data_IF_717669841052
#
_entry.id   IF_717669841052
#
_cell.length_a   1.000
_cell.length_b   1.000
_cell.length_c   1.000
_cell.angle_alpha   90.00
_cell.angle_beta   90.00
_cell.angle_gamma   90.00
#
_symmetry.space_group_name_H-M   'P 1'
#
loop_
_entity.id
_entity.type
_entity.pdbx_description
1 polymer ?
#
# COMPACT_ATOMS: atom_id res chain seq x y z
N UNK A 1 16.90 16.92 23.08
CA UNK A 1 15.67 17.00 24.27
C UNK A 1 14.76 17.89 24.08
N UNK A 2 14.65 17.94 22.97
CA UNK A 2 13.34 18.58 22.46
C UNK A 2 11.99 18.55 22.85
N UNK A 3 11.40 19.52 23.47
CA UNK A 3 10.00 19.45 24.18
C UNK A 3 9.52 20.46 22.98
N UNK A 4 8.52 19.07 23.23
CA UNK A 4 7.15 19.55 22.08
C UNK A 4 6.05 20.41 23.04
N UNK A 5 5.81 21.66 22.01
CA UNK A 5 4.37 22.48 23.37
C UNK A 5 3.65 21.92 22.88
N UNK A 6 3.04 21.51 24.19
CA UNK A 6 1.44 20.63 23.82
C UNK A 6 0.40 21.92 23.21
N UNK A 7 -0.25 21.09 22.61
CA UNK A 7 -1.34 21.85 21.73
C UNK A 7 -2.58 22.73 23.04
N UNK A 8 -2.22 23.76 23.17
CA UNK A 8 -3.25 24.72 23.28
C UNK A 8 -4.86 24.14 23.12
N UNK A 9 -5.89 23.56 24.16
CA UNK A 9 -7.17 23.00 24.48
C UNK A 9 -7.72 24.66 24.45
N UNK A 10 -8.75 24.35 23.14
CA UNK A 10 -9.72 24.95 23.47
C UNK A 10 -10.56 25.35 24.42
N UNK A 11 -10.43 26.33 25.29
CA UNK A 11 -11.00 26.92 26.61
C UNK A 11 -12.75 26.86 26.12
N UNK A 12 -12.97 25.86 26.73
CA UNK A 12 -14.92 26.09 27.00
C UNK A 12 -15.36 27.32 27.68
N UNK A 13 -16.63 27.73 27.22
CA UNK A 13 -16.82 28.62 27.83
C UNK A 13 -17.35 28.53 29.51
N UNK A 14 -16.62 29.37 30.39
CA UNK A 14 -17.64 28.63 31.98
C UNK A 14 -18.99 29.34 31.85
N UNK A 15 -19.47 28.42 31.95
CA UNK A 15 -21.31 28.42 32.56
C UNK A 15 -21.68 28.91 34.01
N UNK A 16 -22.10 29.78 34.34
CA UNK A 16 -22.59 30.45 35.82
C UNK A 16 -24.21 30.02 35.62
N UNK A 17 -24.35 29.84 37.22
CA UNK A 17 -25.78 29.74 38.23
C UNK A 17 -26.28 28.96 37.30
N UNK A 18 -27.71 28.75 36.55
CA UNK A 18 -29.27 28.02 36.36
C UNK A 18 -28.22 26.79 35.36
N UNK A 19 -27.68 27.79 34.36
CA UNK A 19 -27.44 26.60 33.05
C UNK A 19 -26.40 25.81 33.32
N UNK A 20 -25.39 26.39 34.21
CA UNK A 20 -24.15 25.82 35.23
C UNK A 20 -24.96 24.29 36.02
N UNK A 21 -26.22 24.07 36.47
CA UNK A 21 -26.99 23.32 37.35
C UNK A 21 -27.22 22.84 36.63
N UNK A 22 -28.25 23.02 35.50
CA UNK A 22 -28.73 22.09 34.13
C UNK A 22 -27.82 21.35 33.77
N UNK A 23 -26.59 21.65 33.42
CA UNK A 23 -25.18 21.60 32.50
C UNK A 23 -24.90 20.02 33.26
N UNK A 24 -25.06 20.28 34.66
CA UNK A 24 -24.41 18.86 35.24
C UNK A 24 -25.48 18.28 35.83
N UNK A 25 -26.78 18.34 35.11
CA UNK A 25 -27.68 17.34 36.36
C UNK A 25 -27.96 16.58 35.02
N UNK A 26 -28.22 17.14 33.20
CA UNK A 26 -28.09 16.88 32.20
C UNK A 26 -27.15 15.59 31.89
N UNK A 27 -25.73 16.03 32.34
CA UNK A 27 -24.67 15.29 32.14
C UNK A 27 -24.97 13.91 33.19
N UNK A 28 -25.37 14.00 34.24
CA UNK A 28 -25.44 13.04 35.21
C UNK A 28 -26.83 11.97 35.06
N UNK A 29 -27.59 12.71 34.49
CA UNK A 29 -28.91 12.08 33.63
C UNK A 29 -28.44 11.27 32.87
N UNK A 30 -28.08 11.74 31.81
CA UNK A 30 -27.90 11.07 30.56
C UNK A 30 -26.69 9.87 30.91
N UNK A 31 -25.91 10.05 31.64
CA UNK A 31 -24.61 8.72 31.82
C UNK A 31 -25.25 8.10 33.01
N UNK A 32 -26.09 8.17 33.56
CA UNK A 32 -26.39 7.29 34.35
C UNK A 32 -25.74 6.61 35.27
N UNK A 33 -24.50 6.82 35.88
CA UNK A 33 -23.40 6.32 36.10
C UNK A 33 -22.74 6.84 37.89
N UNK A 34 -22.77 6.43 38.64
CA UNK A 34 -22.22 7.09 39.77
C UNK A 34 -20.61 8.10 39.58
N UNK A 35 -20.64 9.37 39.96
CA UNK A 35 -19.57 9.98 39.66
C UNK A 35 -18.87 10.89 40.71
N UNK A 36 -18.02 11.28 41.02
CA UNK A 36 -17.57 12.26 41.89
C UNK A 36 -17.32 13.57 41.40
N UNK A 37 -17.30 14.83 42.43
CA UNK A 37 -17.28 16.18 41.76
C UNK A 37 -16.31 16.23 40.76
N UNK A 38 -14.94 15.90 41.14
CA UNK A 38 -13.96 16.27 40.26
C UNK A 38 -14.13 15.56 39.09
N UNK A 39 -14.66 14.53 38.94
CA UNK A 39 -14.86 13.56 37.46
C UNK A 39 -15.87 14.23 36.71
N UNK A 40 -16.52 14.48 37.23
CA UNK A 40 -17.80 15.95 36.21
C UNK A 40 -17.33 16.99 36.05
N UNK A 41 -16.62 17.55 36.41
CA UNK A 41 -15.97 19.17 36.42
C UNK A 41 -14.78 18.68 35.09
N UNK A 42 -13.90 17.70 34.92
CA UNK A 42 -12.98 17.29 34.17
C UNK A 42 -14.45 16.33 33.13
N UNK A 43 -15.11 15.81 32.89
CA UNK A 43 -15.71 15.49 31.83
C UNK A 43 -16.83 16.54 31.31
N UNK A 44 -17.01 17.66 31.87
CA UNK A 44 -17.62 18.81 31.24
C UNK A 44 -16.57 19.41 31.19
N UNK A 45 -15.20 19.35 30.86
CA UNK A 45 -14.02 20.24 30.18
C UNK A 45 -14.05 21.20 30.79
N UNK A 46 -14.03 21.57 32.17
CA UNK A 46 -14.08 23.00 32.66
C UNK A 46 -15.15 23.62 32.10
N UNK A 47 -16.03 23.55 31.50
CA UNK A 47 -17.41 24.48 31.79
C UNK A 47 -17.72 24.46 32.82
N UNK A 48 -17.57 23.72 34.01
CA UNK A 48 -18.13 23.99 34.98
C UNK A 48 -16.80 23.53 35.95
N UNK A 49 -16.41 25.00 36.61
CA UNK A 49 -15.44 24.59 37.54
C UNK A 49 -15.47 23.80 39.42
N UNK A 50 -14.38 22.95 39.01
CA UNK A 50 -14.37 21.68 40.18
C UNK A 50 -15.22 22.39 41.20
N UNK A 51 -15.03 23.41 41.87
CA UNK A 51 -15.77 24.02 43.27
C UNK A 51 -17.48 24.30 42.97
N UNK A 52 -17.71 24.93 42.09
CA UNK A 52 -18.96 25.09 41.58
C UNK A 52 -19.84 23.89 40.98
N UNK A 53 -19.10 22.81 40.82
CA UNK A 53 -19.80 21.62 40.08
C UNK A 53 -19.75 20.79 41.77
N UNK A 54 -19.09 20.45 42.82
CA UNK A 54 -19.20 19.77 43.47
C UNK A 54 -20.51 20.46 44.84
N UNK A 55 -20.86 22.07 45.05
CA UNK A 55 -21.51 22.73 45.33
C UNK A 55 -23.02 22.59 44.73
N UNK A 56 -23.24 22.33 43.59
CA UNK A 56 -24.36 22.13 42.54
C UNK A 56 -24.51 20.84 43.11
N UNK A 57 -24.24 19.72 42.36
CA UNK A 57 -24.52 18.40 42.97
C UNK A 57 -24.83 18.30 44.31
N UNK A 58 -23.74 19.53 45.27
CA UNK A 58 -24.79 18.55 47.31
C UNK A 58 -26.41 19.56 46.76
N UNK A 59 -26.48 20.72 45.75
CA UNK A 59 -27.66 21.10 46.39
C UNK A 59 -28.64 20.43 45.06
N UNK A 60 -28.08 19.91 43.83
CA UNK A 60 -29.64 18.90 43.38
C UNK A 60 -29.94 17.64 43.98
N UNK A 61 -28.29 17.12 45.31
CA UNK A 61 -29.20 16.44 46.25
C UNK A 61 -30.17 16.44 47.39
N UNK A 62 -29.97 17.82 47.62
CA UNK A 62 -30.86 18.39 48.70
C UNK A 62 -32.31 18.83 47.83
N UNK A 63 -32.23 19.37 47.04
CA UNK A 63 -33.98 18.84 45.45
C UNK A 63 -33.87 17.66 45.59
N UNK A 64 -33.02 16.03 45.94
CA UNK A 64 -33.82 14.81 45.80
C UNK A 64 -33.91 14.62 43.70
N UNK A 65 -32.98 15.57 43.36
CA UNK A 65 -33.05 14.95 41.53
C UNK A 65 -31.38 13.88 41.71
N UNK A 66 -30.87 14.11 42.55
CA UNK A 66 -29.31 13.40 42.64
C UNK A 66 -29.78 12.31 44.51
N UNK A 67 -28.91 11.45 44.63
CA UNK A 67 -28.44 10.56 45.53
C UNK A 67 -27.15 10.77 45.55
N UNK A 68 -26.80 11.49 46.54
CA UNK A 68 -25.43 11.33 47.27
C UNK A 68 -25.00 10.37 47.75
N UNK A 69 -23.34 9.71 48.28
CA UNK A 69 -23.32 8.57 49.22
C UNK A 69 -21.71 9.12 49.14
N UNK A 70 -21.17 9.11 50.96
CA UNK A 70 -20.15 9.27 51.05
C UNK A 70 -19.15 7.76 51.67
N UNK A 71 -18.30 7.90 50.65
CA UNK A 71 -17.44 6.84 50.81
C UNK A 71 -16.09 7.08 51.47
N UNK A 72 -15.82 7.23 53.00
CA UNK A 72 -14.70 7.70 53.37
C UNK A 72 -14.27 9.31 53.14
N UNK A 73 -13.14 9.96 52.73
CA UNK A 73 -13.59 11.50 51.87
C UNK A 73 -13.90 11.28 50.95
N UNK A 74 -14.40 10.49 49.97
CA UNK A 74 -14.70 10.97 48.44
C UNK A 74 -16.19 10.65 48.68
N UNK A 75 -17.24 12.22 48.21
CA UNK A 75 -18.40 11.80 47.74
C UNK A 75 -19.48 11.84 46.44
N UNK A 76 -20.29 10.54 46.31
CA UNK A 76 -20.14 10.36 44.62
C UNK A 76 -21.85 10.62 44.61
N UNK A 77 -22.37 10.93 43.47
CA UNK A 77 -23.62 11.31 43.33
C UNK A 77 -24.15 10.58 41.72
N UNK A 78 -25.36 10.33 42.16
CA UNK A 78 -25.82 9.48 40.66
C UNK A 78 -26.88 10.14 41.14
N UNK A 79 -27.87 9.79 39.56
CA UNK A 79 -29.32 10.49 39.48
C UNK A 79 -30.56 9.72 40.32
N UNK A 80 -31.27 10.15 40.78
CA UNK A 80 -32.31 9.81 41.90
C UNK A 80 -33.21 8.42 41.13
N UNK A 81 -32.42 7.10 41.07
CA UNK A 81 -34.00 6.45 40.37
C UNK A 81 -34.74 6.11 40.75
N UNK A 82 -35.14 6.38 42.80
CA UNK A 82 -36.68 6.29 42.66
C UNK A 82 -37.51 7.20 42.24
N UNK A 83 -37.33 8.15 41.50
CA UNK A 83 -38.09 9.54 40.59
C UNK A 83 -38.40 8.35 39.34
N UNK A 84 -37.55 7.35 38.90
CA UNK A 84 -37.80 6.44 37.50
C UNK A 84 -38.95 5.64 37.86
N UNK A 85 -39.99 5.59 36.47
CA UNK A 85 -40.72 4.61 36.80
C UNK A 85 -40.30 3.20 36.73
N UNK A 86 -40.98 2.36 37.59
CA UNK A 86 -41.10 0.92 37.53
C UNK A 86 -41.42 0.35 36.11
N UNK A 87 -40.90 -0.04 35.21
CA UNK A 87 -41.16 -0.64 33.98
C UNK A 87 -41.69 -2.54 34.33
N UNK A 88 -43.00 -2.65 33.73
CA UNK A 88 -43.54 -3.82 33.92
C UNK A 88 -42.69 -4.56 33.16
N UNK A 89 -43.22 -6.13 33.49
CA UNK A 89 -42.28 -7.04 32.63
C UNK A 89 -42.70 -7.20 31.11
N UNK A 90 -44.34 -6.95 30.94
CA UNK A 90 -45.05 -6.91 29.65
C UNK A 90 -44.38 -5.55 28.78
N UNK A 91 -43.98 -4.37 29.28
CA UNK A 91 -43.35 -3.38 28.35
C UNK A 91 -41.85 -3.75 28.43
N UNK A 92 -40.81 -4.23 29.23
CA UNK A 92 -39.97 -4.58 29.17
C UNK A 92 -39.83 -5.81 27.49
N UNK A 93 -40.80 -6.56 27.56
CA UNK A 93 -40.88 -8.20 26.60
C UNK A 93 -41.56 -7.63 25.38
N UNK A 94 -42.00 -6.30 25.08
CA UNK A 94 -42.43 -5.49 24.02
C UNK A 94 -41.09 -4.83 23.37
N UNK A 95 -40.21 -4.07 24.12
CA UNK A 95 -39.15 -3.39 23.84
C UNK A 95 -37.77 -4.60 23.67
N UNK A 96 -37.84 -5.48 24.09
CA UNK A 96 -36.63 -6.47 23.37
C UNK A 96 -37.28 -7.26 22.40
N UNK A 97 -38.07 -7.48 21.85
CA UNK A 97 -38.94 -7.36 20.71
C UNK A 97 -38.63 -6.58 19.51
N UNK A 98 -38.83 -5.05 19.88
CA UNK A 98 -38.56 -4.00 18.87
C UNK A 98 -37.32 -4.08 18.76
N UNK A 99 -36.17 -3.93 20.12
CA UNK A 99 -34.84 -4.07 20.06
C UNK A 99 -34.17 -5.00 18.65
N UNK A 100 -34.78 -6.19 18.72
CA UNK A 100 -34.69 -7.53 17.85
C UNK A 100 -34.84 -7.01 16.24
N UNK A 101 -36.10 -6.62 16.79
CA UNK A 101 -36.76 -6.14 15.29
C UNK A 101 -35.65 -5.23 14.67
N UNK A 102 -35.40 -4.43 15.39
CA UNK A 102 -34.14 -2.84 14.36
C UNK A 102 -33.22 -3.24 14.47
N UNK A 103 -32.47 -4.54 15.10
CA UNK A 103 -31.29 -4.96 15.49
C UNK A 103 -31.29 -5.59 14.06
N UNK A 104 -31.81 -6.78 13.78
CA UNK A 104 -31.82 -7.65 12.03
C UNK A 104 -32.37 -6.77 11.00
N UNK A 105 -33.36 -5.26 11.46
CA UNK A 105 -33.48 -4.46 10.01
C UNK A 105 -32.41 -3.84 9.50
N UNK A 106 -31.43 -3.38 10.98
CA UNK A 106 -30.16 -2.70 10.78
C UNK A 106 -29.31 -3.58 10.18
N UNK A 107 -28.97 -4.92 10.61
CA UNK A 107 -28.15 -5.98 9.83
C UNK A 107 -28.48 -5.87 8.21
N UNK A 108 -29.84 -5.95 8.00
CA UNK A 108 -30.21 -6.25 6.38
C UNK A 108 -29.40 -4.83 5.40
N UNK A 109 -29.82 -3.62 6.04
CA UNK A 109 -29.89 -2.32 5.86
C UNK A 109 -28.01 -2.50 5.65
N UNK A 110 -27.49 -2.45 6.58
CA UNK A 110 -26.06 -2.71 6.31
C UNK A 110 -25.54 -3.42 5.60
N UNK A 111 -25.91 -4.82 5.35
CA UNK A 111 -25.67 -5.60 4.10
C UNK A 111 -25.73 -5.23 2.44
N UNK A 112 -27.10 -4.50 2.73
CA UNK A 112 -27.41 -3.77 1.26
C UNK A 112 -26.50 -2.55 1.09
N UNK A 113 -26.23 -1.55 1.79
CA UNK A 113 -25.33 -0.65 1.49
C UNK A 113 -23.84 -0.90 1.50
N UNK A 114 -22.87 -2.35 1.65
CA UNK A 114 -21.91 -3.22 1.55
C UNK A 114 -21.96 -3.23 0.05
N UNK A 115 -22.83 -4.18 -0.40
CA UNK A 115 -23.35 -4.21 -1.45
C UNK A 115 -23.31 -3.17 -2.79
N UNK A 116 -24.31 -2.39 -2.54
CA UNK A 116 -24.49 -1.46 -3.41
C UNK A 116 -22.69 -0.19 -3.36
N UNK A 117 -22.26 -0.13 -2.35
CA UNK A 117 -21.31 0.76 -2.24
C UNK A 117 -19.78 0.21 -2.63
N UNK A 118 -19.39 -1.34 -2.39
CA UNK A 118 -18.60 -2.05 -2.48
C UNK A 118 -18.67 -2.83 -4.65
N UNK A 119 -19.66 -3.25 -4.81
CA UNK A 119 -20.06 -3.79 -5.97
C UNK A 119 -20.80 -2.86 -7.06
N UNK A 120 -21.28 -2.21 -6.81
CA UNK A 120 -21.99 -1.30 -7.99
C UNK A 120 -21.01 0.32 -8.30
N UNK A 121 -21.22 0.86 -7.06
CA UNK A 121 -20.64 1.86 -6.65
C UNK A 121 -18.56 1.61 -7.41
N UNK A 122 -18.15 0.95 -6.92
CA UNK A 122 -16.70 0.63 -7.47
C UNK A 122 -16.70 0.53 -8.89
N UNK A 123 -17.41 -0.66 -9.04
CA UNK A 123 -17.62 -1.05 -10.56
C UNK A 123 -17.74 0.74 -11.56
N UNK A 124 -19.19 1.17 -11.34
CA UNK A 124 -19.50 2.29 -11.46
C UNK A 124 -18.53 3.60 -12.07
N UNK A 125 -17.78 3.32 -10.80
CA UNK A 125 -15.96 4.67 -10.74
C UNK A 125 -15.17 3.70 -11.54
N UNK A 126 -14.76 2.18 -11.41
CA UNK A 126 -13.49 2.18 -12.25
C UNK A 126 -13.56 1.81 -14.11
N UNK A 127 -15.34 2.26 -14.22
CA UNK A 127 -15.63 2.97 -15.97
C UNK A 127 -15.25 4.07 -16.23
N UNK A 128 -14.39 4.19 -17.14
CA UNK A 128 -14.46 5.45 -17.84
C UNK A 128 -15.32 6.03 -17.96
N UNK A 129 -15.64 7.61 -17.87
CA UNK A 129 -16.70 8.19 -18.28
C UNK A 129 -16.87 7.99 -19.86
N UNK A 130 -18.42 8.38 -20.72
CA UNK A 130 -18.28 8.65 -22.19
C UNK A 130 -17.03 9.48 -22.90
N UNK A 131 -17.07 10.92 -22.05
CA UNK A 131 -15.94 12.06 -23.02
C UNK A 131 -14.82 11.71 -22.62
N UNK A 132 -14.18 10.40 -21.31
CA UNK A 132 -13.26 10.03 -20.82
C UNK A 132 -13.01 8.77 -21.69
N UNK A 133 -13.66 7.70 -21.97
CA UNK A 133 -13.74 6.83 -22.93
C UNK A 133 -13.58 7.58 -25.39
N UNK A 134 -14.51 8.81 -25.33
CA UNK A 134 -14.14 9.38 -26.25
C UNK A 134 -12.72 10.03 -26.59
N UNK A 135 -12.02 11.04 -25.51
CA UNK A 135 -10.78 11.01 -25.51
C UNK A 135 -9.56 9.74 -25.46
N UNK A 136 -9.47 8.71 -25.18
CA UNK A 136 -9.19 7.76 -25.33
C UNK A 136 -9.06 6.85 -26.46
N UNK A 137 -10.70 6.68 -27.46
CA UNK A 137 -10.46 6.41 -28.22
C UNK A 137 -9.54 7.64 -29.16
N UNK A 138 -9.57 8.62 -29.50
CA UNK A 138 -8.93 9.28 -30.20
C UNK A 138 -7.40 9.31 -29.71
N UNK A 139 -7.11 9.33 -28.71
CA UNK A 139 -5.50 8.74 -28.42
C UNK A 139 -4.80 8.03 -28.95
N UNK A 140 -5.84 6.82 -28.73
CA UNK A 140 -5.75 5.24 -29.23
C UNK A 140 -5.54 5.22 -30.93
N UNK A 141 -6.71 5.83 -31.48
CA UNK A 141 -6.38 6.11 -33.18
C UNK A 141 -5.56 7.31 -33.75
N UNK A 142 -4.75 7.68 -33.24
CA UNK A 142 -3.91 8.91 -33.33
C UNK A 142 -2.44 8.08 -33.30
N UNK A 143 -2.37 6.87 -32.37
CA UNK A 143 -1.06 6.10 -32.16
C UNK A 143 -1.07 5.23 -32.85
N UNK A 144 -2.39 4.58 -33.31
CA UNK A 144 -2.49 3.63 -34.37
C UNK A 144 -1.98 4.31 -35.89
N UNK A 145 -2.67 4.83 -36.09
CA UNK A 145 -1.88 6.08 -37.44
C UNK A 145 -0.57 6.24 -37.77
N UNK A 146 0.23 6.75 -36.54
CA UNK A 146 1.37 7.54 -36.58
C UNK A 146 2.21 5.74 -36.54
N UNK A 147 1.90 4.67 -36.05
CA UNK A 147 2.53 3.56 -35.88
C UNK A 147 2.23 2.87 -36.92
N UNK A 148 1.21 3.08 -37.72
CA UNK A 148 0.91 2.60 -39.29
C UNK A 148 1.99 3.28 -40.46
N UNK A 149 1.75 4.39 -40.05
CA UNK A 149 3.10 5.32 -41.11
C UNK A 149 4.40 5.26 -40.65
N UNK A 150 4.86 4.87 -39.33
CA UNK A 150 6.31 4.62 -39.17
C UNK A 150 6.13 2.65 -39.82
N UNK A 151 5.20 2.08 -39.89
CA UNK A 151 5.67 1.05 -40.59
C UNK A 151 5.52 0.94 -41.97
N UNK A 152 4.94 1.94 -42.92
CA UNK A 152 4.94 2.04 -44.23
C UNK A 152 6.29 2.17 -44.72
N UNK A 153 7.31 2.70 -44.82
CA UNK A 153 8.67 2.75 -45.25
C UNK A 153 9.43 1.18 -45.02
N UNK A 154 9.40 0.59 -43.48
CA UNK A 154 9.85 -0.49 -43.34
C UNK A 154 8.86 -1.80 -43.75
N UNK A 155 7.99 -1.62 -44.12
CA UNK A 155 7.27 -2.54 -45.43
C UNK A 155 7.43 -2.33 -46.75
N UNK A 156 7.53 -1.54 -47.09
CA UNK A 156 8.02 -0.91 -48.60
C UNK A 156 9.49 -0.92 -49.22
N UNK A 157 10.25 -0.92 -47.66
CA UNK A 157 11.69 -1.15 -48.14
C UNK A 157 11.86 -2.86 -48.24
N UNK A 158 12.61 -3.07 -49.19
CA UNK A 158 13.03 -4.58 -50.39
C UNK A 158 13.85 -5.19 -48.88
N UNK A 159 13.68 -6.49 -48.50
CA UNK A 159 14.39 -7.12 -47.44
C UNK A 159 15.47 -7.56 -47.85
N UNK A 160 17.01 -7.06 -47.43
CA UNK A 160 17.99 -7.37 -48.35
C UNK A 160 18.27 -8.47 -47.87
N UNK A 161 17.73 -9.00 -47.14
CA UNK A 161 18.11 -10.68 -46.10
C UNK A 161 16.98 -11.18 -45.91
N UNK A 162 16.50 -12.08 -46.25
CA UNK A 162 15.73 -12.88 -46.29
C UNK A 162 15.45 -14.09 -44.57
N UNK A 163 14.56 -14.13 -44.49
CA UNK A 163 14.52 -14.76 -43.18
C UNK A 163 15.38 -16.38 -43.26
N UNK A 164 15.46 -17.05 -44.59
CA UNK A 164 15.85 -17.87 -44.72
C UNK A 164 17.71 -17.85 -44.35
N UNK A 165 17.95 -16.79 -45.24
CA UNK A 165 19.22 -16.39 -45.14
C UNK A 165 19.83 -16.08 -43.75
N UNK A 166 19.02 -15.51 -42.80
CA UNK A 166 19.67 -15.35 -41.37
C UNK A 166 19.52 -15.92 -40.69
N UNK A 167 18.72 -17.26 -40.84
CA UNK A 167 18.80 -18.19 -39.72
C UNK A 167 20.00 -19.17 -40.56
N UNK A 168 20.46 -19.39 -41.76
CA UNK A 168 21.53 -19.72 -42.38
C UNK A 168 23.01 -19.21 -41.96
N UNK A 169 22.53 -17.67 -41.89
CA UNK A 169 24.35 -16.80 -41.09
C UNK A 169 24.42 -16.98 -39.55
N UNK A 170 23.08 -17.59 -38.79
CA UNK A 170 23.08 -17.89 -37.03
C UNK A 170 23.43 -19.43 -37.09
N UNK A 171 23.20 -20.02 -38.08
CA UNK A 171 23.26 -21.63 -37.80
C UNK A 171 25.13 -21.77 -38.01
N UNK A 172 25.61 -21.15 -39.33
CA UNK A 172 26.79 -20.88 -39.73
C UNK A 172 27.87 -20.35 -38.60
N UNK A 173 27.27 -19.26 -38.24
CA UNK A 173 27.80 -18.73 -37.00
C UNK A 173 28.18 -19.63 -36.17
N UNK A 174 27.16 -20.29 -35.34
CA UNK A 174 26.70 -21.34 -34.05
C UNK A 174 28.29 -22.79 -34.50
N UNK A 175 28.35 -22.95 -35.50
CA UNK A 175 29.33 -24.03 -36.04
C UNK A 175 30.53 -23.56 -36.25
N UNK A 176 30.96 -22.46 -36.77
CA UNK A 176 32.32 -22.05 -37.33
C UNK A 176 32.89 -21.95 -35.68
N UNK A 177 31.89 -20.68 -35.02
CA UNK A 177 32.48 -20.39 -33.56
C UNK A 177 33.10 -21.87 -32.64
N UNK A 178 31.51 -22.82 -32.52
CA UNK A 178 32.37 -24.06 -32.44
C UNK A 178 33.16 -24.45 -32.89
N UNK A 179 33.64 -24.76 -33.41
CA UNK A 179 34.88 -25.38 -34.27
C UNK A 179 35.91 -24.38 -33.80
N UNK A 180 35.95 -23.40 -34.20
CA UNK A 180 37.02 -22.30 -33.76
C UNK A 180 37.54 -22.39 -31.98
N UNK A 181 36.83 -22.60 -31.30
CA UNK A 181 37.26 -22.78 -29.55
C UNK A 181 37.62 -23.84 -29.30
N UNK A 182 37.29 -25.13 -29.87
CA UNK A 182 37.20 -26.35 -29.63
C UNK A 182 38.82 -26.18 -30.51
N UNK A 183 39.42 -26.23 -31.61
CA UNK A 183 40.54 -25.91 -32.30
C UNK A 183 41.38 -25.44 -31.76
N UNK A 184 41.58 -24.10 -31.22
CA UNK A 184 42.07 -23.70 -30.01
C UNK A 184 42.33 -24.03 -29.06
N UNK A 185 41.68 -24.41 -28.21
CA UNK A 185 41.76 -25.35 -27.02
C UNK A 185 42.62 -26.52 -27.33
N UNK A 186 42.38 -27.42 -28.40
CA UNK A 186 43.82 -28.18 -28.80
C UNK A 186 44.66 -28.10 -29.00
N UNK A 187 45.03 -26.91 -29.91
CA UNK A 187 46.32 -26.23 -30.09
C UNK A 187 47.01 -25.80 -28.75
N UNK A 188 46.30 -24.91 -28.20
CA UNK A 188 46.47 -24.48 -26.92
C UNK A 188 47.29 -25.46 -25.63
N UNK A 189 46.41 -26.60 -25.57
CA UNK A 189 46.77 -27.54 -24.62
C UNK A 189 47.89 -28.56 -25.61
N UNK A 190 47.91 -28.41 -27.03
CA UNK A 190 49.21 -29.38 -27.03
C UNK A 190 50.64 -28.76 -27.31
N UNK A 191 50.17 -26.98 -27.16
CA UNK A 191 51.44 -26.19 -27.13
C UNK A 191 52.19 -26.26 -25.65
N UNK A 192 51.09 -26.07 -24.82
CA UNK A 192 51.12 -25.56 -23.22
C UNK A 192 51.96 -27.26 -23.00
N UNK A 193 51.69 -28.44 -23.48
CA UNK A 193 52.22 -29.55 -23.13
C UNK A 193 53.76 -29.71 -24.11
N UNK A 194 53.92 -29.58 -25.11
CA UNK A 194 55.35 -29.76 -25.63
C UNK A 194 56.51 -28.91 -24.97
N UNK A 195 55.77 -27.37 -24.77
CA UNK A 195 56.33 -26.05 -23.98
C UNK A 195 56.81 -26.29 -22.64
N UNK A 196 55.59 -27.22 -21.80
CA UNK A 196 56.33 -27.15 -20.41
C UNK A 196 57.66 -26.94 -19.73
N UNK A 197 58.19 -28.30 -20.41
CA UNK A 197 59.69 -28.83 -20.17
C UNK A 197 60.54 -27.16 -20.70
N UNK A 198 60.08 -26.66 -21.03
CA UNK A 198 60.95 -25.49 -22.04
C UNK A 198 60.87 -24.21 -21.35
N UNK A 199 62.59 -23.58 -21.07
CA UNK A 199 62.54 -22.00 -20.58
C UNK A 199 61.47 -21.14 -21.27
N UNK A 200 61.04 -20.26 -21.15
CA UNK A 200 59.89 -19.26 -22.12
C UNK A 200 60.77 -18.74 -23.22
N UNK A 201 61.81 -18.09 -23.06
CA UNK A 201 62.20 -18.22 -24.54
C UNK A 201 62.66 -18.91 -25.29
N UNK A 202 63.09 -20.07 -25.21
CA UNK A 202 63.00 -21.36 -26.56
C UNK A 202 61.70 -21.86 -26.69
N UNK A 203 60.93 -21.37 -25.78
CA UNK A 203 59.32 -21.87 -26.12
C UNK A 203 58.95 -21.11 -27.25
N UNK A 204 59.11 -19.52 -27.16
CA UNK A 204 59.38 -18.38 -28.13
C UNK A 204 59.74 -18.60 -29.51
N UNK A 205 61.03 -19.01 -29.63
CA UNK A 205 62.17 -18.95 -30.46
C UNK A 205 61.58 -20.13 -31.39
N UNK A 206 60.96 -21.74 -30.44
CA UNK A 206 60.35 -22.82 -31.42
C UNK A 206 58.98 -22.29 -32.11
N UNK A 207 58.35 -21.32 -31.57
CA UNK A 207 57.33 -21.05 -31.96
C UNK A 207 56.92 -20.49 -33.33
N UNK A 208 58.26 -18.96 -33.50
CA UNK A 208 58.87 -18.59 -34.67
C UNK A 208 59.75 -19.26 -35.41
N UNK A 209 60.17 -20.91 -35.04
CA UNK A 209 60.94 -21.35 -36.15
C UNK A 209 59.83 -22.31 -36.86
N UNK A 210 58.77 -22.85 -36.35
CA UNK A 210 57.25 -23.45 -36.53
C UNK A 210 56.12 -22.77 -37.05
N UNK A 211 56.60 -21.20 -37.08
CA UNK A 211 55.57 -20.43 -37.99
C UNK A 211 54.51 -20.14 -37.02
N UNK A 212 54.14 -20.62 -35.95
CA UNK A 212 53.35 -20.44 -34.84
C UNK A 212 52.47 -18.81 -34.85
N UNK A 213 51.78 -18.34 -35.41
CA UNK A 213 51.36 -17.35 -35.00
C UNK A 213 49.73 -16.87 -34.23
N UNK A 214 50.15 -16.28 -32.92
CA UNK A 214 48.92 -16.57 -31.86
C UNK A 214 47.96 -15.20 -32.07
N UNK A 215 47.12 -15.48 -31.10
CA UNK A 215 45.94 -14.64 -31.34
C UNK A 215 46.32 -12.63 -30.93
N UNK A 216 46.34 -12.28 -32.23
CA UNK A 216 46.62 -10.82 -31.24
C UNK A 216 45.46 -10.42 -30.51
N UNK A 217 45.29 -8.78 -30.47
CA UNK A 217 44.49 -8.35 -29.06
C UNK A 217 43.33 -8.14 -29.94
N UNK A 218 43.28 -8.08 -31.79
CA UNK A 218 41.96 -8.06 -31.92
C UNK A 218 41.20 -9.24 -32.14
N UNK A 219 41.86 -10.57 -31.77
CA UNK A 219 41.32 -11.88 -31.58
C UNK A 219 40.46 -11.93 -30.49
N UNK A 220 41.42 -11.21 -29.23
CA UNK A 220 40.60 -11.20 -28.02
C UNK A 220 39.79 -10.18 -27.76
N UNK A 221 39.51 -9.16 -28.68
CA UNK A 221 38.19 -8.04 -28.29
C UNK A 221 36.82 -8.88 -29.68
N UNK A 222 37.23 -9.68 -30.31
CA UNK A 222 36.11 -10.31 -31.13
C UNK A 222 35.80 -11.45 -30.10
N UNK A 223 36.67 -11.83 -29.35
CA UNK A 223 36.14 -13.15 -28.39
C UNK A 223 35.21 -12.64 -27.08
N UNK A 224 35.86 -11.32 -26.37
CA UNK A 224 35.01 -10.73 -25.43
C UNK A 224 34.02 -9.82 -25.95
N UNK A 225 33.53 -9.78 -27.26
CA UNK A 225 32.84 -9.08 -27.75
C UNK A 225 31.10 -9.34 -27.90
N UNK A 226 30.35 -8.98 -28.06
CA UNK A 226 28.40 -9.35 -27.65
C UNK A 226 28.43 -10.04 -28.29
N UNK A 227 28.71 -10.72 -29.94
CA UNK A 227 28.83 -11.54 -30.67
C UNK A 227 28.97 -13.14 -30.26
N UNK A 228 29.80 -13.13 -29.09
CA UNK A 228 30.86 -14.12 -28.82
C UNK A 228 29.80 -14.31 -27.01
N UNK A 229 29.52 -12.98 -26.53
CA UNK A 229 28.63 -13.17 -25.39
C UNK A 229 27.93 -14.71 -25.13
N UNK A 230 28.17 -15.52 -24.06
CA UNK A 230 26.84 -16.50 -23.39
C UNK A 230 25.49 -15.67 -22.94
N UNK A 231 24.93 -15.70 -24.46
CA UNK A 231 23.78 -14.22 -23.12
C UNK A 231 22.76 -13.99 -24.62
N UNK A 232 23.72 -13.18 -25.93
CA UNK A 232 23.14 -12.56 -27.53
C UNK A 232 22.47 -13.49 -28.16
N UNK A 233 21.69 -14.77 -28.04
CA UNK A 233 20.89 -14.79 -28.62
C UNK A 233 19.59 -13.84 -29.46
N UNK A 234 20.47 -13.16 -30.65
CA UNK A 234 19.53 -11.99 -30.81
C UNK A 234 17.96 -12.44 -31.37
N UNK A 235 17.33 -13.15 -30.98
CA UNK A 235 15.98 -14.20 -31.01
C UNK A 235 15.21 -14.04 -29.92
N UNK A 236 15.43 -14.02 -28.49
CA UNK A 236 14.70 -13.80 -27.65
C UNK A 236 14.15 -12.35 -27.53
N UNK A 237 13.32 -12.18 -28.67
CA UNK A 237 12.23 -11.07 -28.36
C UNK A 237 10.63 -11.73 -27.47
N UNK A 238 11.06 -11.54 -26.08
CA UNK A 238 10.02 -11.38 -25.72
C UNK A 238 8.46 -11.31 -26.35
N UNK A 239 7.88 -12.54 -26.23
CA UNK A 239 6.00 -12.77 -26.62
C UNK A 239 5.44 -12.39 -24.81
#
# INVERSE_FOLDING_TARGET
MSAKPKASETKVPVLKGQEAEQKVLEYIKRMNRPFGAVDVSANLKGAVPKTATQKILVALAEKGELVQKTYGKTTFFVANQANLEDMPAEKLASLEAECKAIEEDSKVLAAEVRTASAAELAKLKATPTDAGLAVSLDEADAAAARLRERLKPLRSGTPLVTAGELAQLDADWTKWRTEWVRRKKIFTNFWQLATDALPPQEATELAEDLGIEFDTPEHGAVESGPLCSPGTVLGKRRR
#
